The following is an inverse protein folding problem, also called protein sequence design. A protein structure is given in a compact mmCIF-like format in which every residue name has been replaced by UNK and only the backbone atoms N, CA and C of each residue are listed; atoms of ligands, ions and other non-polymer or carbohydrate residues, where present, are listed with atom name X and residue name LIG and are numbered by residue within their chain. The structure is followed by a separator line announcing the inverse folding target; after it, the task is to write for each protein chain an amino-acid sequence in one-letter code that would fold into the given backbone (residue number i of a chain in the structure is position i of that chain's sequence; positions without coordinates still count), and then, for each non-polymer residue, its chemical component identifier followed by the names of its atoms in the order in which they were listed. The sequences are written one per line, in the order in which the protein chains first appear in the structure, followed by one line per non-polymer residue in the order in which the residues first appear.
data_IF_961780547965
#
_entry.id   IF_961780547965
#
_cell.length_a   1.000
_cell.length_b   1.000
_cell.length_c   1.000
_cell.angle_alpha   90.00
_cell.angle_beta   90.00
_cell.angle_gamma   90.00
#
_symmetry.space_group_name_H-M   'P 1'
#
loop_
_entity.id
_entity.type
_entity.pdbx_description
1 polymer ?
#
# COMPACT_ATOMS: atom_id res chain seq x y z
N UNK A 1 -2.14 -1.17 -12.24
CA UNK A 1 -1.83 -1.79 -10.72
C UNK A 1 -2.06 -2.69 -10.23
N UNK A 2 -3.54 -2.88 -10.76
CA UNK A 2 -4.28 -4.05 -10.17
C UNK A 2 -4.92 -4.02 -8.64
N UNK A 3 -4.12 -2.91 -7.48
CA UNK A 3 -4.48 -2.61 -6.66
C UNK A 3 -5.09 -1.21 -6.27
N UNK A 4 -6.32 -1.11 -5.15
CA UNK A 4 -6.67 0.63 -5.07
C UNK A 4 -5.22 1.15 -4.13
N UNK A 5 -5.26 2.46 -4.15
CA UNK A 5 -4.38 3.31 -3.69
C UNK A 5 -4.47 3.44 -2.22
N UNK A 6 -3.23 3.60 -1.24
CA UNK A 6 -2.81 3.82 -0.66
C UNK A 6 -2.72 5.50 0.39
N UNK A 7 -1.83 6.16 -1.03
CA UNK A 7 -2.22 7.77 -1.00
C UNK A 7 -2.89 8.59 -1.98
N UNK A 8 -3.75 7.95 -2.49
CA UNK A 8 -4.18 8.73 -3.65
C UNK A 8 -3.94 8.89 -5.06
N UNK A 9 -2.17 8.57 -5.17
CA UNK A 9 -1.76 8.33 -6.34
C UNK A 9 -1.93 7.08 -7.14
N UNK A 10 -1.78 6.99 -8.38
CA UNK A 10 -1.27 6.00 -8.99
C UNK A 10 -0.30 5.20 -8.99
N UNK A 11 -0.07 3.87 -8.47
CA UNK A 11 0.54 3.22 -8.15
C UNK A 11 1.79 2.28 -9.39
N UNK A 12 2.48 1.82 -9.56
CA UNK A 12 3.37 1.67 -10.63
C UNK A 12 2.78 0.13 -11.08
N UNK A 13 2.66 0.65 -12.96
CA UNK A 13 2.38 -0.56 -13.95
C UNK A 13 3.46 -1.49 -13.97
N UNK A 14 3.13 -2.62 -14.05
CA UNK A 14 4.16 -3.95 -13.96
C UNK A 14 4.43 -3.68 -15.87
N UNK A 15 6.05 -3.39 -16.04
CA UNK A 15 6.24 -3.73 -17.40
C UNK A 15 5.88 -4.37 -18.24
N UNK A 16 5.30 -5.72 -17.52
CA UNK A 16 5.57 -6.90 -18.79
C UNK A 16 3.96 -6.52 -19.30
N UNK A 17 3.08 -5.27 -18.73
CA UNK A 17 1.45 -4.84 -19.55
C UNK A 17 1.91 -4.70 -21.08
N UNK A 18 2.52 -3.81 -21.64
CA UNK A 18 2.73 -3.56 -22.55
C UNK A 18 3.55 -4.45 -23.78
N UNK A 19 3.90 -5.58 -23.12
CA UNK A 19 4.51 -6.69 -23.80
C UNK A 19 2.88 -7.68 -24.02
N UNK A 20 2.25 -7.54 -23.22
CA UNK A 20 0.90 -8.16 -22.96
C UNK A 20 -0.25 -7.81 -24.23
N UNK A 21 -0.86 -6.26 -24.35
CA UNK A 21 -0.73 -5.38 -25.10
C UNK A 21 -0.75 -5.58 -26.45
N UNK A 22 1.30 -6.08 -26.50
CA UNK A 22 1.52 -6.22 -27.56
C UNK A 22 1.56 -7.27 -28.79
N UNK A 23 1.34 -8.68 -27.58
CA UNK A 23 1.06 -9.40 -27.93
C UNK A 23 -0.44 -9.97 -28.45
N UNK A 24 -0.97 -9.44 -27.67
CA UNK A 24 -2.62 -9.62 -27.93
C UNK A 24 -3.11 -9.01 -29.42
N UNK A 25 -2.66 -7.99 -30.20
CA UNK A 25 -2.69 -7.56 -31.39
C UNK A 25 -4.28 -6.88 -31.72
N UNK A 26 -4.82 -5.84 -30.34
CA UNK A 26 -6.16 -5.93 -30.33
C UNK A 26 -5.81 -4.33 -30.45
N UNK A 27 -7.56 -3.31 -30.24
CA UNK A 27 -7.11 -1.84 -29.69
C UNK A 27 -7.05 -1.94 -28.27
N UNK A 28 -5.98 -0.64 -27.92
CA UNK A 28 -6.17 -0.52 -26.02
C UNK A 28 -7.05 0.46 -26.11
N UNK A 29 -7.95 0.43 -25.27
CA UNK A 29 -8.25 1.14 -24.42
C UNK A 29 -8.33 1.47 -22.88
N UNK A 30 -7.95 3.05 -23.30
CA UNK A 30 -7.39 3.61 -21.17
C UNK A 30 -8.83 4.17 -21.03
N UNK A 31 -9.23 3.22 -19.66
CA UNK A 31 -10.15 4.64 -19.19
C UNK A 31 -9.82 4.35 -17.93
N UNK A 32 -10.16 5.84 -17.10
CA UNK A 32 -9.85 6.11 -15.97
C UNK A 32 -10.92 6.34 -15.00
N UNK A 33 -10.85 6.14 -13.87
CA UNK A 33 -11.73 6.06 -12.61
C UNK A 33 -11.48 7.45 -11.39
N UNK A 34 -12.46 8.24 -11.77
CA UNK A 34 -11.79 9.20 -10.00
C UNK A 34 -12.57 9.56 -9.24
N UNK A 35 -12.08 10.45 -7.95
CA UNK A 35 -13.07 10.10 -6.95
C UNK A 35 -13.09 8.70 -6.34
N UNK A 36 -12.48 7.41 -6.73
CA UNK A 36 -12.11 6.28 -6.30
C UNK A 36 -11.75 5.89 -5.24
N UNK A 37 -10.35 6.76 -4.80
CA UNK A 37 -9.69 6.78 -3.53
C UNK A 37 -10.37 7.62 -2.36
N UNK A 38 -11.21 8.62 -2.24
CA UNK A 38 -11.86 9.12 -1.50
C UNK A 38 -13.16 8.89 -1.02
N UNK A 39 -14.00 7.48 -2.09
CA UNK A 39 -14.77 6.68 -1.94
C UNK A 39 -14.22 5.83 -1.12
N UNK A 40 -13.37 4.81 -1.15
CA UNK A 40 -12.89 3.81 -0.65
C UNK A 40 -11.42 3.50 -0.78
N UNK A 41 -11.12 4.29 0.01
CA UNK A 41 -9.54 4.39 0.56
C UNK A 41 -8.84 2.87 0.45
N UNK A 42 -7.95 2.72 0.45
CA UNK A 42 -7.65 0.90 0.05
C UNK A 42 -7.23 0.58 1.75
N UNK A 43 -6.93 1.43 3.09
CA UNK A 43 -6.67 1.39 4.25
C UNK A 43 -7.86 1.56 5.07
N UNK A 44 -9.42 2.57 4.49
CA UNK A 44 -10.39 2.82 5.20
C UNK A 44 -11.57 1.88 4.94
N UNK A 45 -12.33 1.76 6.28
CA UNK A 45 -13.59 1.19 6.21
C UNK A 45 -14.69 2.07 5.88
N UNK A 46 -15.83 0.97 5.43
CA UNK A 46 -16.82 1.35 4.56
C UNK A 46 -16.59 2.07 3.23
N UNK A 47 -18.01 2.65 2.88
CA UNK A 47 -17.68 3.44 1.68
C UNK A 47 -18.53 4.99 1.94
N UNK A 48 -17.53 6.07 1.42
CA UNK A 48 -18.11 7.19 1.73
C UNK A 48 -18.30 8.22 0.26
N UNK A 49 -19.60 8.70 0.59
CA UNK A 49 -20.96 9.33 -0.44
C UNK A 49 -20.06 10.56 -1.22
N UNK A 50 -19.38 10.25 -2.38
CA UNK A 50 -19.41 11.67 -2.85
C UNK A 50 -19.14 11.54 -4.38
N UNK A 51 -18.88 11.98 -5.20
CA UNK A 51 -19.04 11.51 -7.12
C UNK A 51 -17.75 11.15 -7.47
N UNK A 52 -18.31 10.08 -8.10
CA UNK A 52 -17.09 8.99 -8.87
C UNK A 52 -17.01 9.69 -10.73
N UNK A 53 -16.28 9.64 -11.09
CA UNK A 53 -16.54 9.86 -12.79
C UNK A 53 -15.39 8.71 -12.80
N UNK A 54 -16.02 7.91 -14.59
CA UNK A 54 -15.20 7.41 -14.64
C UNK A 54 -15.67 7.45 -16.46
N UNK A 55 -14.40 8.06 -17.18
CA UNK A 55 -13.82 8.55 -18.84
C UNK A 55 -13.32 7.39 -19.66
N UNK A 56 -13.04 7.41 -21.35
CA UNK A 56 -12.58 6.76 -21.63
C UNK A 56 -11.29 7.82 -21.94
N UNK A 57 -9.67 7.82 -21.71
CA UNK A 57 -8.74 8.74 -21.74
C UNK A 57 -8.30 8.77 -23.52
N UNK A 58 -7.73 7.20 -23.74
CA UNK A 58 -7.59 7.52 -25.35
C UNK A 58 -7.72 5.72 -26.29
N UNK A 59 -7.74 5.83 -27.22
CA UNK A 59 -8.02 4.55 -27.91
C UNK A 59 -6.85 4.42 -28.98
N UNK A 60 -6.15 3.43 -28.79
CA UNK A 60 -5.37 3.23 -29.75
C UNK A 60 -5.37 2.02 -30.57
N UNK A 61 -5.37 2.40 -32.17
CA UNK A 61 -5.99 1.00 -33.18
C UNK A 61 -4.77 0.25 -32.74
N UNK A 62 -5.19 -1.14 -33.26
CA UNK A 62 -4.09 -2.16 -33.93
C UNK A 62 -2.89 -1.86 -34.36
N UNK A 63 -3.06 -0.45 -35.33
CA UNK A 63 -1.73 -0.61 -35.97
C UNK A 63 -0.74 0.27 -35.71
N UNK A 64 -1.77 1.21 -34.46
CA UNK A 64 -1.07 2.19 -33.56
C UNK A 64 -0.28 1.22 -32.48
N UNK A 65 -0.88 0.33 -32.30
CA UNK A 65 -0.47 -0.64 -31.01
C UNK A 65 1.03 -1.32 -31.73
N UNK A 66 0.67 -2.34 -33.01
CA UNK A 66 1.74 -2.64 -34.03
C UNK A 66 3.13 -2.16 -34.00
N UNK A 67 2.91 -0.56 -34.39
CA UNK A 67 3.77 0.58 -34.44
C UNK A 67 4.74 0.94 -33.39
N UNK A 68 4.41 0.66 -31.85
CA UNK A 68 4.84 0.68 -31.02
C UNK A 68 5.60 -0.10 -30.35
N UNK A 69 6.66 -0.07 -29.45
CA UNK A 69 7.08 -1.05 -28.70
C UNK A 69 6.68 -1.51 -27.25
N UNK A 70 6.62 -2.73 -26.81
CA UNK A 70 6.26 -2.44 -25.98
C UNK A 70 6.77 -1.48 -24.30
N UNK A 71 7.71 -1.18 -24.47
CA UNK A 71 8.21 -0.06 -23.17
C UNK A 71 7.13 1.27 -23.71
N UNK A 72 6.92 1.51 -24.78
CA UNK A 72 6.38 2.54 -25.18
C UNK A 72 4.96 2.79 -24.84
N UNK A 73 4.16 1.54 -25.17
CA UNK A 73 3.09 0.67 -25.06
C UNK A 73 2.73 0.84 -22.98
N UNK A 74 3.83 0.37 -22.39
CA UNK A 74 3.59 1.04 -21.28
C UNK A 74 3.81 1.98 -20.59
N UNK A 75 4.18 3.09 -21.12
CA UNK A 75 4.67 4.16 -20.77
C UNK A 75 3.38 5.17 -21.17
N UNK A 76 3.13 5.29 -22.31
CA UNK A 76 0.88 6.02 -22.60
C UNK A 76 0.01 5.38 -21.86
N UNK A 77 0.62 3.72 -21.09
CA UNK A 77 -0.86 3.56 -20.08
C UNK A 77 -0.52 4.38 -18.92
N UNK A 78 0.62 4.31 -18.50
CA UNK A 78 1.07 4.83 -17.40
C UNK A 78 0.56 6.56 -17.37
N UNK A 79 1.01 6.97 -18.22
CA UNK A 79 0.72 8.68 -18.70
C UNK A 79 -1.22 8.74 -18.51
N UNK A 80 -1.82 7.69 -19.94
CA UNK A 80 -3.08 8.06 -19.63
C UNK A 80 -3.65 7.99 -18.21
N UNK A 81 -3.33 6.76 -17.46
CA UNK A 81 -3.97 6.75 -16.29
C UNK A 81 -3.30 7.37 -14.96
N UNK A 82 -2.24 8.44 -15.10
CA UNK A 82 -2.03 8.40 -14.04
C UNK A 82 -2.88 10.01 -13.44
N UNK A 83 -3.10 9.48 -12.29
CA UNK A 83 -4.34 10.12 -10.88
C UNK A 83 -3.32 10.51 -9.66
N UNK A 84 -3.63 11.86 -9.00
CA UNK A 84 -3.48 12.33 -7.67
C UNK A 84 -4.65 12.83 -7.77
N UNK A 85 -4.89 12.14 -6.60
CA UNK A 85 -6.06 12.06 -6.31
C UNK A 85 -6.73 13.99 -5.54
N UNK A 86 -5.66 14.35 -4.83
CA UNK A 86 -5.31 15.10 -3.83
C UNK A 86 -5.27 16.58 -4.99
N UNK A 87 -4.63 16.03 -5.88
CA UNK A 87 -4.11 17.31 -7.03
C UNK A 87 -5.51 17.98 -7.54
N UNK A 88 -6.58 16.72 -7.97
CA UNK A 88 -7.53 16.85 -8.51
C UNK A 88 -8.52 17.60 -7.71
N UNK A 89 -8.46 16.69 -6.15
CA UNK A 89 -9.74 17.72 -4.98
C UNK A 89 -9.14 19.08 -4.58
N UNK A 90 -7.88 19.43 -5.12
CA UNK A 90 -7.33 20.84 -4.45
C UNK A 90 -7.96 21.58 -5.51
N UNK A 91 -8.08 20.97 -7.10
CA UNK A 91 -8.91 21.96 -8.30
C UNK A 91 -10.18 22.23 -8.45
N UNK A 92 -10.76 21.47 -7.83
CA UNK A 92 -12.35 20.68 -7.73
C UNK A 92 -12.79 20.02 -6.88
N UNK A 93 -12.92 20.80 -5.33
CA UNK A 93 -13.38 19.87 -4.19
C UNK A 93 -14.67 19.76 -4.18
N UNK A 94 -14.62 18.16 -4.12
CA UNK A 94 -15.42 17.03 -3.64
C UNK A 94 -15.84 17.15 -2.54
N UNK A 95 -17.07 16.65 -1.73
CA UNK A 95 -17.14 16.39 -0.36
C UNK A 95 -17.68 14.81 -0.53
N UNK A 96 -16.78 14.19 0.32
CA UNK A 96 -16.58 12.54 0.46
C UNK A 96 -17.61 12.25 2.07
N UNK A 97 -18.82 12.27 1.95
CA UNK A 97 -19.29 12.16 3.65
C UNK A 97 -19.67 10.65 3.59
N UNK A 98 -18.99 10.24 5.26
CA UNK A 98 -18.65 8.91 5.68
C UNK A 98 -19.06 8.88 7.27
N UNK A 99 -18.82 8.02 8.00
CA UNK A 99 -18.71 7.82 8.94
C UNK A 99 -17.06 7.78 8.95
N UNK A 100 -16.06 7.28 9.95
CA UNK A 100 -15.02 6.75 9.89
C UNK A 100 -13.84 7.27 9.10
N UNK A 101 -13.99 8.84 8.81
CA UNK A 101 -13.35 8.67 7.87
C UNK A 101 -11.51 8.80 7.86
N UNK A 102 -11.28 8.93 9.07
CA UNK A 102 -9.85 8.21 9.60
C UNK A 102 -9.14 6.86 9.59
N UNK A 103 -10.79 5.99 10.01
CA UNK A 103 -10.51 4.52 10.54
C UNK A 103 -9.37 3.70 10.08
N UNK A 104 -8.31 3.34 10.21
CA UNK A 104 -7.86 2.24 9.54
C UNK A 104 -6.37 2.93 9.13
N UNK A 105 -6.30 4.07 9.13
CA UNK A 105 -5.23 5.04 8.74
C UNK A 105 -3.66 4.35 9.24
N UNK A 106 -3.94 3.90 10.36
CA UNK A 106 -2.81 2.89 11.01
C UNK A 106 -2.36 2.23 9.74
N UNK A 107 -2.95 1.20 8.77
CA UNK A 107 -2.65 0.71 8.01
C UNK A 107 -1.42 1.58 6.78
N UNK A 108 -1.50 2.45 6.79
CA UNK A 108 -1.19 3.20 5.92
C UNK A 108 -0.10 4.04 6.08
N UNK A 109 -0.10 4.65 7.27
CA UNK A 109 0.76 5.15 7.83
C UNK A 109 1.34 4.63 9.12
N UNK A 110 2.27 4.50 9.67
CA UNK A 110 3.12 3.54 10.70
C UNK A 110 3.69 4.67 11.62
N UNK A 111 4.26 6.09 10.97
CA UNK A 111 5.57 6.60 11.38
C UNK A 111 4.58 8.13 11.81
N UNK A 112 4.31 8.51 13.30
CA UNK A 112 4.27 9.44 13.76
C UNK A 112 5.16 11.01 13.87
N UNK A 113 4.49 11.72 13.33
CA UNK A 113 5.55 13.19 12.26
C UNK A 113 6.04 13.76 13.68
N UNK A 114 5.69 13.97 15.16
CA UNK A 114 6.14 14.83 16.12
C UNK A 114 7.27 13.91 16.48
N UNK A 115 6.64 12.71 17.22
CA UNK A 115 8.04 11.83 18.19
C UNK A 115 9.02 10.87 17.25
N UNK A 116 8.39 10.61 16.11
CA UNK A 116 9.12 10.10 15.32
C UNK A 116 8.80 8.57 15.09
N UNK A 117 8.38 7.72 16.14
CA UNK A 117 8.14 6.42 16.83
C UNK A 117 6.86 5.93 15.27
N UNK A 118 7.47 4.14 15.42
CA UNK A 118 6.38 3.42 14.86
C UNK A 118 5.78 2.79 15.46
N UNK A 119 4.42 2.65 14.63
CA UNK A 119 3.82 1.61 15.13
C UNK A 119 2.77 2.32 16.04
N UNK A 120 2.92 3.97 16.57
CA UNK A 120 2.69 4.07 17.31
C UNK A 120 0.84 4.99 17.19
N UNK A 121 0.85 4.94 16.12
CA UNK A 121 -0.40 5.74 15.79
C UNK A 121 -2.00 4.46 16.07
N UNK A 122 -2.54 5.31 16.32
CA UNK A 122 -4.21 4.65 16.41
C UNK A 122 -5.40 5.59 16.24
N UNK A 123 -6.32 4.95 15.29
CA UNK A 123 -7.83 5.96 14.79
C UNK A 123 -8.85 5.39 15.45
N UNK A 124 -9.74 6.53 15.79
CA UNK A 124 -10.69 6.05 15.96
C UNK A 124 -12.05 7.71 15.42
N UNK A 125 -13.02 6.46 14.57
CA UNK A 125 -13.68 7.62 14.28
C UNK A 125 -13.22 8.44 12.80
N UNK A 126 -13.32 10.04 12.89
CA UNK A 126 -11.93 10.99 12.12
C UNK A 126 -10.95 11.53 12.44
N UNK A 127 -10.50 10.77 13.75
CA UNK A 127 -9.53 10.92 14.50
C UNK A 127 -8.56 9.92 14.19
N UNK A 128 -6.92 10.43 13.96
CA UNK A 128 -6.02 9.90 14.34
C UNK A 128 -4.97 10.13 15.42
N UNK A 129 -4.33 9.63 16.29
CA UNK A 129 -3.73 9.91 17.35
C UNK A 129 -2.42 9.76 17.60
N UNK A 130 -1.82 9.71 18.28
CA UNK A 130 -0.02 8.98 18.55
C UNK A 130 -0.33 8.68 19.79
N UNK A 131 -0.17 7.40 20.29
CA UNK A 131 -0.41 6.58 21.55
C UNK A 131 0.79 7.37 22.55
N UNK A 132 2.40 7.93 22.02
CA UNK A 132 3.57 8.18 23.04
C UNK A 132 3.49 9.30 23.66
N UNK A 133 3.50 10.41 21.95
CA UNK A 133 3.45 11.76 22.44
C UNK A 133 1.80 12.74 22.54
N UNK A 134 0.73 11.70 22.48
CA UNK A 134 -0.52 12.04 22.19
C UNK A 134 -1.03 13.55 21.35
N UNK A 135 -0.05 13.77 20.02
CA UNK A 135 -0.34 14.21 19.03
C UNK A 135 -1.65 13.71 18.57
N UNK A 136 -2.45 14.60 17.25
CA UNK A 136 -3.64 13.96 17.16
C UNK A 136 -4.44 15.66 16.33
N UNK A 137 -4.89 14.48 15.08
CA UNK A 137 -5.46 15.15 14.36
C UNK A 137 -6.76 14.47 14.03
N UNK A 138 -7.58 15.12 12.87
CA UNK A 138 -8.58 14.64 12.22
C UNK A 138 -8.63 14.83 10.57
N UNK A 139 -9.78 13.94 10.14
CA UNK A 139 -9.61 14.08 8.79
C UNK A 139 -10.94 14.71 8.31
N UNK A 140 -11.11 15.49 7.41
CA UNK A 140 -11.97 16.25 6.81
C UNK A 140 -13.35 15.27 5.72
N UNK A 141 -14.46 15.63 5.31
CA UNK A 141 -14.81 15.39 4.05
C UNK A 141 -14.22 15.60 2.81
N UNK A 142 -13.29 16.09 3.02
CA UNK A 142 -12.46 16.57 1.65
C UNK A 142 -11.46 16.07 1.87
N UNK A 143 -11.37 15.24 2.58
CA UNK A 143 -9.63 14.16 2.61
C UNK A 143 -8.59 14.93 3.83
N UNK A 144 -8.94 16.42 3.85
CA UNK A 144 -7.94 17.03 4.50
C UNK A 144 -8.07 16.74 6.33
N UNK A 145 -6.21 16.69 6.15
CA UNK A 145 -5.73 16.78 7.99
C UNK A 145 -6.76 18.28 8.56
N UNK A 146 -6.63 18.65 10.01
CA UNK A 146 -7.02 20.01 10.15
C UNK A 146 -5.52 20.58 10.09
N UNK A 147 -6.08 22.03 10.12
CA UNK A 147 -4.84 22.84 9.51
C UNK A 147 -3.80 22.70 10.48
N UNK A 148 -3.62 22.33 11.78
CA UNK A 148 -2.99 22.55 12.44
C UNK A 148 -2.00 21.61 12.65
N UNK A 149 -2.17 21.05 11.88
CA UNK A 149 -1.08 19.28 11.65
C UNK A 149 -0.33 19.47 11.37
N UNK A 150 0.76 18.98 11.26
CA UNK A 150 1.98 19.19 10.05
C UNK A 150 1.99 19.01 8.75
N UNK A 151 0.70 17.90 8.72
CA UNK A 151 0.39 17.52 7.17
C UNK A 151 -0.92 17.73 6.64
N UNK A 152 -1.18 18.15 5.88
CA UNK A 152 -2.69 18.82 5.25
C UNK A 152 -2.95 17.52 4.22
N UNK A 153 -2.02 16.40 4.03
CA UNK A 153 -2.96 14.98 3.08
C UNK A 153 -2.51 14.07 3.56
N UNK A 154 -3.15 12.42 3.51
CA UNK A 154 -2.13 11.33 3.45
C UNK A 154 -1.30 11.06 2.91
N UNK A 155 -1.51 12.09 1.52
CA UNK A 155 -0.22 12.06 0.29
C UNK A 155 0.77 12.50 1.01
N UNK A 156 0.58 13.86 1.58
CA UNK A 156 1.97 14.02 1.89
C UNK A 156 3.04 14.02 3.68
N UNK A 157 1.69 13.39 4.35
CA UNK A 157 2.51 12.72 5.14
C UNK A 157 3.33 10.98 4.69
N UNK A 158 2.51 10.32 3.78
CA UNK A 158 3.07 9.43 3.31
C UNK A 158 4.31 9.37 2.20
N UNK A 159 4.67 10.38 1.61
CA UNK A 159 6.01 10.64 1.09
C UNK A 159 6.73 11.46 2.25
N UNK A 160 6.51 11.61 3.24
CA UNK A 160 7.36 12.08 4.20
C UNK A 160 8.00 10.56 5.27
N UNK A 161 6.72 9.80 5.22
CA UNK A 161 7.07 8.44 5.50
C UNK A 161 8.05 8.07 5.08
N UNK A 162 7.99 7.81 4.07
CA UNK A 162 9.25 7.03 2.76
C UNK A 162 10.45 7.49 2.87
N UNK A 163 10.39 9.12 3.16
CA UNK A 163 12.08 9.88 3.40
C UNK A 163 12.19 9.00 4.30
N UNK A 164 11.50 9.03 5.44
CA UNK A 164 11.74 8.78 6.88
C UNK A 164 12.58 7.37 6.65
N UNK A 165 11.58 6.20 6.30
CA UNK A 165 12.37 5.18 6.53
C UNK A 165 13.25 4.66 5.50
N UNK A 166 13.60 5.72 4.54
CA UNK A 166 14.89 5.40 3.83
C UNK A 166 16.33 6.06 4.57
N UNK A 167 16.03 6.74 5.61
CA UNK A 167 17.07 7.51 6.38
C UNK A 167 17.30 6.47 7.48
N UNK A 168 15.86 5.93 8.34
CA UNK A 168 15.91 5.21 9.33
C UNK A 168 16.51 3.83 8.96
N UNK A 169 16.93 3.17 7.65
CA UNK A 169 17.06 1.99 7.04
C UNK A 169 18.39 2.39 7.10
N UNK A 170 19.01 3.34 6.63
CA UNK A 170 20.72 3.80 6.33
C UNK A 170 21.28 4.03 7.88
N UNK A 171 20.89 4.11 8.79
CA UNK A 171 21.10 4.62 10.40
C UNK A 171 20.98 3.50 10.99
N UNK A 172 20.35 2.00 10.39
CA UNK A 172 20.03 0.98 11.64
C UNK A 172 21.69 0.26 11.17
N UNK A 173 22.04 -0.98 11.85
CA UNK A 173 22.93 -1.91 11.64
C UNK A 173 22.16 -3.02 11.00
N UNK A 174 22.79 -4.41 10.83
CA UNK A 174 22.28 -5.39 10.13
C UNK A 174 21.56 -6.83 11.37
N UNK A 175 21.43 -6.31 12.81
CA UNK A 175 21.17 -6.90 13.64
C UNK A 175 20.02 -5.76 14.09
N UNK A 176 19.71 -5.37 13.84
CA UNK A 176 18.82 -4.19 14.25
C UNK A 176 17.53 -4.61 13.71
N UNK A 177 16.46 -4.88 14.53
CA UNK A 177 15.14 -5.12 14.31
C UNK A 177 14.87 -3.84 13.97
N UNK A 178 14.10 -3.52 12.62
CA UNK A 178 13.52 -2.44 11.55
C UNK A 178 12.04 -2.82 12.15
N UNK A 179 11.27 -3.45 11.60
CA UNK A 179 10.12 -3.71 12.36
C UNK A 179 9.60 -5.23 13.12
N UNK A 180 8.60 -5.16 13.74
CA UNK A 180 8.30 -6.41 14.45
C UNK A 180 6.54 -6.58 14.26
N UNK A 181 6.00 -7.21 14.64
CA UNK A 181 4.68 -7.36 14.80
C UNK A 181 4.22 -8.79 15.45
N UNK A 182 4.13 -9.13 17.04
CA UNK A 182 3.35 -9.99 17.48
C UNK A 182 1.89 -10.50 17.01
N UNK A 183 1.55 -11.89 17.21
CA UNK A 183 0.08 -12.08 17.33
C UNK A 183 0.17 -12.46 16.04
N UNK A 184 1.25 -13.08 15.23
CA UNK A 184 0.77 -13.45 13.59
C UNK A 184 0.63 -14.61 13.77
N UNK A 185 -0.23 -15.10 12.33
CA UNK A 185 -0.36 -16.23 12.12
C UNK A 185 0.30 -16.23 10.54
N UNK A 186 1.38 -17.10 10.36
CA UNK A 186 1.93 -17.83 9.39
C UNK A 186 1.05 -19.03 8.45
N UNK A 187 1.00 -18.74 7.13
CA UNK A 187 0.54 -19.82 6.38
C UNK A 187 1.23 -20.05 5.29
N UNK A 188 1.63 -21.55 4.82
CA UNK A 188 2.13 -21.70 3.71
C UNK A 188 0.90 -21.96 2.39
N UNK A 189 0.91 -21.88 1.41
CA UNK A 189 0.01 -21.80 0.05
C UNK A 189 0.59 -23.31 -0.72
N UNK A 190 -0.05 -24.50 -0.73
CA UNK A 190 -0.07 -25.45 -1.17
C UNK A 190 0.50 -25.11 -3.03
N UNK A 191 0.84 -26.09 -3.49
CA UNK A 191 0.10 -26.23 -4.88
C UNK A 191 -1.47 -26.84 -5.23
N UNK A 192 -1.90 -27.20 -4.40
CA UNK A 192 -3.33 -27.61 -4.56
C UNK A 192 -4.09 -26.29 -3.85
N UNK A 193 -3.35 -25.45 -3.61
CA UNK A 193 -4.44 -23.64 -3.47
C UNK A 193 -4.59 -23.88 -2.01
N UNK A 194 -4.08 -24.97 -1.17
CA UNK A 194 -4.77 -25.71 0.53
C UNK A 194 -3.51 -24.34 0.84
N UNK A 195 -4.20 -23.80 2.24
CA UNK A 195 -3.82 -23.40 2.98
C UNK A 195 -3.45 -24.08 4.52
N UNK A 196 -1.64 -24.06 4.58
CA UNK A 196 -1.23 -24.77 5.96
C UNK A 196 -0.91 -23.98 6.85
N UNK A 197 -1.41 -24.53 8.13
CA UNK A 197 -0.89 -23.23 9.18
C UNK A 197 0.50 -23.66 9.60
N UNK A 198 1.72 -23.01 9.87
CA UNK A 198 2.71 -22.92 10.25
C UNK A 198 2.76 -22.81 11.39
N UNK A 199 2.54 -21.90 11.75
CA UNK A 199 2.48 -21.47 13.59
C UNK A 199 1.57 -20.01 13.63
N UNK A 200 1.68 -19.91 15.00
CA UNK A 200 1.48 -18.58 15.38
C UNK A 200 2.41 -18.19 15.94
N UNK A 201 2.78 -16.61 16.18
CA UNK A 201 4.26 -16.18 16.84
C UNK A 201 4.29 -14.63 16.70
N UNK A 202 5.70 -14.20 16.45
CA UNK A 202 5.63 -12.96 15.96
C UNK A 202 6.62 -12.88 14.90
N UNK A 203 6.39 -12.04 13.60
CA UNK A 203 7.82 -11.60 12.86
C UNK A 203 8.73 -10.61 13.31
N UNK A 204 9.62 -10.73 12.80
CA UNK A 204 10.64 -9.61 12.31
C UNK A 204 11.55 -9.17 11.12
N UNK A 205 11.29 -8.09 10.87
CA UNK A 205 12.24 -7.55 10.05
C UNK A 205 13.81 -6.92 10.18
N UNK A 206 14.92 -7.27 9.83
CA UNK A 206 15.88 -6.30 9.97
C UNK A 206 16.56 -6.58 8.59
N UNK A 207 17.96 -6.02 8.33
CA UNK A 207 18.21 -5.61 6.77
C UNK A 207 18.00 -6.29 5.95
N UNK A 208 18.62 -7.64 5.90
CA UNK A 208 18.78 -8.86 5.43
C UNK A 208 18.24 -9.92 5.13
N UNK A 209 17.22 -9.91 6.17
CA UNK A 209 16.65 -11.29 6.78
C UNK A 209 14.97 -10.71 7.09
N UNK A 210 14.27 -11.78 6.98
CA UNK A 210 12.77 -11.69 7.75
C UNK A 210 12.63 -12.93 8.44
N UNK A 211 12.35 -12.75 9.77
CA UNK A 211 12.23 -14.01 10.60
C UNK A 211 11.08 -14.40 11.43
N UNK A 212 10.44 -15.19 11.35
CA UNK A 212 9.24 -15.69 11.78
C UNK A 212 9.28 -16.40 13.00
N UNK A 213 9.32 -15.84 14.31
CA UNK A 213 9.71 -16.38 15.64
C UNK A 213 7.55 -17.43 16.13
N UNK A 214 8.08 -18.25 15.51
CA UNK A 214 7.01 -19.15 16.05
C UNK A 214 7.13 -20.29 17.34
N UNK A 215 5.77 -20.72 18.13
CA UNK A 215 6.05 -21.26 19.43
C UNK A 215 6.74 -22.39 18.92
N UNK A 216 6.65 -22.98 18.22
CA UNK A 216 7.47 -24.30 18.07
C UNK A 216 8.76 -24.10 17.10
N UNK A 217 8.83 -23.73 16.13
CA UNK A 217 9.97 -23.55 15.52
C UNK A 217 10.46 -21.69 15.30
N UNK A 218 11.40 -21.67 14.46
CA UNK A 218 12.03 -20.14 14.36
C UNK A 218 11.75 -20.46 12.38
N UNK A 219 11.48 -19.35 11.90
CA UNK A 219 12.20 -19.79 10.52
C UNK A 219 12.78 -18.02 10.18
N UNK A 220 14.29 -18.49 9.54
CA UNK A 220 14.16 -17.21 8.38
C UNK A 220 14.43 -17.50 7.48
N UNK A 221 14.06 -16.41 6.75
CA UNK A 221 13.78 -16.17 4.96
C UNK A 221 14.70 -14.65 4.33
N UNK A 222 15.81 -15.15 3.83
CA UNK A 222 16.65 -14.41 2.85
C UNK A 222 15.84 -13.16 2.13
N UNK A 223 15.92 -12.40 2.33
CA UNK A 223 15.33 -11.12 2.09
C UNK A 223 15.63 -10.84 0.61
N UNK A 224 16.85 -11.13 0.08
CA UNK A 224 17.18 -11.55 -1.36
C UNK A 224 16.47 -12.72 -2.04
N UNK A 225 16.37 -13.56 -1.27
CA UNK A 225 15.54 -14.86 -2.01
C UNK A 225 14.11 -14.72 -1.77
N UNK A 226 13.35 -13.52 -1.60
CA UNK A 226 12.16 -13.48 -1.57
C UNK A 226 11.59 -12.65 -2.34
N UNK A 227 10.91 -13.68 -3.27
CA UNK A 227 10.00 -12.86 -4.64
C UNK A 227 8.46 -12.45 -4.47
N UNK A 228 7.90 -11.46 -4.97
CA UNK A 228 6.65 -11.22 -4.95
C UNK A 228 5.78 -11.04 -3.70
N UNK A 229 6.86 -9.90 -2.93
CA UNK A 229 6.41 -9.55 -1.57
C UNK A 229 5.50 -8.23 -2.28
N UNK A 230 4.12 -9.11 -1.58
CA UNK A 230 3.30 -7.94 -1.48
C UNK A 230 1.80 -7.82 -0.73
N UNK A 231 0.67 -7.24 -0.67
CA UNK A 231 -0.30 -7.23 0.21
C UNK A 231 -1.46 -7.61 0.02
N UNK A 232 -2.12 -8.06 0.67
CA UNK A 232 -3.27 -8.83 0.06
C UNK A 232 -4.72 -8.24 1.09
N UNK A 233 -5.87 -7.68 0.66
CA UNK A 233 -6.14 -6.85 1.23
C UNK A 233 -5.87 -6.01 1.93
N UNK A 234 -5.64 -5.46 3.06
CA UNK A 234 -5.13 -4.79 3.90
C UNK A 234 -4.20 -4.72 4.84
N UNK A 235 -4.12 -5.82 5.63
CA UNK A 235 -3.53 -6.19 6.59
C UNK A 235 -2.85 -7.98 6.53
N UNK A 236 -2.86 -8.47 5.02
CA UNK A 236 -1.91 -9.39 5.08
C UNK A 236 -0.66 -9.30 4.35
N UNK A 237 0.41 -9.47 4.50
CA UNK A 237 1.44 -9.72 3.84
C UNK A 237 1.52 -11.24 3.16
N UNK A 238 2.02 -11.25 2.20
CA UNK A 238 2.21 -12.35 1.27
C UNK A 238 3.51 -12.26 0.38
N UNK A 239 4.80 -13.58 0.43
CA UNK A 239 5.58 -14.00 -0.55
C UNK A 239 5.91 -15.02 -0.92
N UNK A 240 6.90 -15.11 -1.72
CA UNK A 240 7.60 -16.47 -2.10
C UNK A 240 8.91 -16.09 -1.65
N UNK A 241 9.33 -17.46 -1.24
CA UNK A 241 10.57 -17.92 -0.44
C UNK A 241 11.53 -18.35 -1.37
N UNK A 242 12.94 -18.10 -1.53
CA UNK A 242 13.54 -19.08 -2.50
C UNK A 242 13.45 -20.72 -2.44
N UNK A 243 12.75 -21.32 -1.85
CA UNK A 243 12.26 -22.44 -2.58
C UNK A 243 11.29 -22.38 -3.54
N UNK A 244 10.80 -21.38 -4.04
CA UNK A 244 9.24 -21.30 -4.17
C UNK A 244 8.07 -21.29 -3.68
N UNK A 245 8.30 -21.38 -2.38
CA UNK A 245 6.92 -21.79 -1.25
C UNK A 245 6.42 -20.08 -1.07
N UNK A 246 5.12 -19.84 -1.08
CA UNK A 246 4.25 -18.96 -0.89
C UNK A 246 3.79 -19.34 0.75
N UNK A 247 4.11 -17.81 1.33
CA UNK A 247 3.30 -17.23 2.52
C UNK A 247 2.15 -16.43 2.75
N UNK A 248 1.47 -16.43 3.69
CA UNK A 248 0.56 -15.49 4.39
C UNK A 248 1.13 -15.46 5.82
N UNK A 249 1.34 -13.98 5.76
CA UNK A 249 1.58 -13.53 7.21
C UNK A 249 0.43 -12.56 7.58
N UNK A 250 -0.64 -13.46 8.66
CA UNK A 250 -1.89 -12.25 9.03
C UNK A 250 -2.03 -11.96 10.58
N UNK A 251 -2.20 -10.91 10.61
CA UNK A 251 -2.72 -10.82 11.96
C UNK A 251 -4.43 -10.29 12.34
N UNK A 252 -4.63 -10.76 13.64
CA UNK A 252 -5.69 -10.76 14.03
C UNK A 252 -6.17 -9.19 13.97
N UNK A 253 -5.41 -8.34 15.06
CA UNK A 253 -5.19 -6.92 15.21
C UNK A 253 -4.76 -6.37 13.60
N UNK A 254 -5.02 -4.80 13.28
CA UNK A 254 -5.03 -4.06 12.76
C UNK A 254 -3.13 -3.95 12.23
N UNK A 255 -2.56 -4.09 11.72
CA UNK A 255 -0.95 -4.12 11.65
C UNK A 255 -0.90 -3.24 10.36
N UNK A 256 0.15 -2.32 10.50
CA UNK A 256 0.57 -1.96 9.23
C UNK A 256 1.29 -3.11 8.24
N UNK A 257 0.84 -3.52 7.62
CA UNK A 257 1.64 -4.70 6.57
C UNK A 257 2.58 -3.71 5.97
N UNK A 258 1.81 -2.37 5.50
CA UNK A 258 3.07 -1.72 4.21
C UNK A 258 4.61 -1.28 4.76
N UNK A 259 4.63 -1.25 6.36
CA UNK A 259 6.00 -1.17 6.48
C UNK A 259 7.16 -1.96 6.05
N UNK A 260 6.60 -3.15 5.75
CA UNK A 260 7.84 -4.33 5.31
C UNK A 260 7.80 -4.36 3.61
N UNK A 261 7.15 -3.34 3.16
CA UNK A 261 7.35 -3.26 1.65
C UNK A 261 7.83 -1.99 1.39
N UNK A 262 8.48 -1.37 2.06
CA UNK A 262 9.38 -0.05 2.00
C UNK A 262 10.80 -0.05 2.47
N UNK A 263 11.45 -1.11 2.05
CA UNK A 263 13.27 -1.32 2.30
C UNK A 263 13.47 -2.40 0.93
#
# INVERSE_FOLDING_TARGET
EGNRSYNGKTGTIIESTGKLVKAAGVSLVTYKLEGGYFTTPRWGFGIRRGKMHGSVVNIYSPEQIKQMDPKEITEVIVKDLAENAYERQNENPIQYKGKKLAEGLECAISVCPVCKKIDTLQTHKDSVSCKECGTSTKIDSYGNFLPDFKFRTVEEWDSWQDEFYAEYYKSCDSETILFSDENVCVKTVTSEKKKKKVGSGKICMYKEKFVFEGEEKTIEFDLNQISDMSIYGRKTLVFTDGTGAHYEVKSEKLINVRKYLTI
#
